data_IF_663448647444
#
_entry.id   IF_663448647444
#
_cell.length_a   1.000
_cell.length_b   1.000
_cell.length_c   1.000
_cell.angle_alpha   90.00
_cell.angle_beta   90.00
_cell.angle_gamma   90.00
#
_symmetry.space_group_name_H-M   'P 1'
#
loop_
_entity.id
_entity.type
_entity.pdbx_description
1 polymer ?
#
# COMPACT_ATOMS: atom_id res chain seq x y z
N UNK A 1 2.92 -15.34 17.05
CA UNK A 1 1.57 -16.42 16.06
C UNK A 1 0.31 -16.47 16.29
N UNK A 2 -0.77 -16.17 15.29
CA UNK A 2 -2.10 -15.80 15.26
C UNK A 2 -2.86 -16.97 14.93
N UNK A 3 -3.42 -17.97 15.19
CA UNK A 3 -3.76 -19.19 15.19
C UNK A 3 -5.44 -18.59 14.92
N UNK A 4 -5.66 -19.20 13.59
CA UNK A 4 -7.04 -19.30 13.17
C UNK A 4 -7.66 -20.74 12.77
N UNK A 5 -9.20 -20.59 12.57
CA UNK A 5 -9.97 -22.02 12.53
C UNK A 5 -10.55 -21.52 10.77
N UNK A 6 -9.63 -21.68 9.91
CA UNK A 6 -10.00 -21.45 8.36
C UNK A 6 -10.78 -22.94 7.50
N UNK A 7 -11.73 -22.63 7.62
CA UNK A 7 -12.35 -23.82 6.51
C UNK A 7 -12.13 -25.57 7.45
N UNK A 8 -11.81 -25.41 8.50
CA UNK A 8 -12.01 -26.40 9.46
C UNK A 8 -10.77 -26.94 9.43
N UNK A 9 -9.66 -26.22 9.79
CA UNK A 9 -8.25 -26.66 9.72
C UNK A 9 -7.78 -25.21 10.56
N UNK A 10 -6.65 -26.04 11.41
CA UNK A 10 -6.31 -24.45 12.51
C UNK A 10 -4.77 -23.91 11.44
N UNK A 11 -4.94 -22.90 11.14
CA UNK A 11 -3.94 -22.32 10.40
C UNK A 11 -3.54 -21.17 11.22
N UNK A 12 -2.21 -21.48 11.67
CA UNK A 12 -0.98 -20.36 11.90
C UNK A 12 -0.56 -19.44 11.45
N UNK A 13 -0.54 -17.86 11.25
CA UNK A 13 -0.53 -16.80 10.42
C UNK A 13 0.66 -16.18 11.25
N UNK A 14 1.48 -15.36 10.60
CA UNK A 14 2.39 -14.24 11.20
C UNK A 14 1.45 -13.23 11.22
N UNK A 15 2.21 -11.85 11.77
CA UNK A 15 1.21 -10.99 12.16
C UNK A 15 1.74 -10.34 10.39
N UNK A 16 2.71 -10.52 9.82
CA UNK A 16 3.20 -10.30 8.48
C UNK A 16 2.10 -11.13 7.58
N UNK A 17 2.14 -12.27 7.31
CA UNK A 17 1.00 -12.73 6.82
C UNK A 17 0.03 -12.53 6.53
N UNK A 18 -0.81 -11.97 7.94
CA UNK A 18 -2.02 -11.12 7.41
C UNK A 18 -1.88 -9.55 6.96
N UNK A 19 -0.73 -8.82 7.09
CA UNK A 19 -1.14 -7.93 6.95
C UNK A 19 -1.14 -8.46 5.28
N UNK A 20 -0.15 -9.17 4.52
CA UNK A 20 0.05 -9.20 3.08
C UNK A 20 -1.02 -9.57 2.74
N UNK A 21 -2.15 -10.31 3.37
CA UNK A 21 -3.79 -10.35 2.47
C UNK A 21 -4.70 -9.74 2.10
N UNK A 22 -4.28 -8.36 3.63
CA UNK A 22 -4.83 -7.21 3.10
C UNK A 22 -4.07 -6.39 1.94
N UNK A 23 -2.87 -6.16 1.45
CA UNK A 23 -2.46 -5.68 0.70
C UNK A 23 -3.31 -5.94 -0.82
N UNK A 24 -3.97 -4.31 -1.07
CA UNK A 24 -5.00 -4.73 -2.74
C UNK A 24 -4.81 -4.86 -3.68
N UNK A 25 -3.71 -5.71 -3.58
CA UNK A 25 -2.93 -6.15 -5.42
C UNK A 25 -3.99 -7.01 -6.28
N UNK A 26 -5.30 -7.73 -5.47
CA UNK A 26 -6.43 -7.82 -6.43
C UNK A 26 -7.22 -6.63 -7.09
N UNK A 27 -7.26 -5.55 -6.67
CA UNK A 27 -8.57 -4.66 -6.76
C UNK A 27 -7.18 -3.83 -8.03
N UNK A 28 -6.09 -3.35 -8.09
CA UNK A 28 -5.62 -2.55 -9.35
C UNK A 28 -5.16 -3.56 -10.30
N UNK A 29 -5.15 -4.90 -10.01
CA UNK A 29 -4.39 -5.65 -11.32
C UNK A 29 -5.97 -6.08 -12.27
N UNK A 30 -6.98 -6.11 -11.78
CA UNK A 30 -8.46 -6.06 -11.74
C UNK A 30 -8.88 -4.80 -12.45
N UNK A 31 -8.45 -4.00 -11.94
CA UNK A 31 -8.37 -2.44 -12.46
C UNK A 31 -7.87 -2.34 -14.06
N UNK A 32 -6.47 -2.45 -13.73
CA UNK A 32 -5.96 -2.01 -15.16
C UNK A 32 -5.98 -3.21 -16.16
N UNK A 33 -6.28 -4.50 -15.77
CA UNK A 33 -5.87 -5.81 -16.41
C UNK A 33 -4.19 -6.40 -17.26
N UNK A 34 -3.16 -5.29 -16.12
CA UNK A 34 -1.88 -5.76 -16.02
C UNK A 34 -1.23 -5.80 -14.58
N UNK A 35 -0.70 -6.80 -14.90
CA UNK A 35 0.53 -6.97 -13.33
C UNK A 35 0.67 -5.46 -13.17
N UNK A 36 0.48 -5.40 -11.36
CA UNK A 36 1.79 -4.36 -11.18
C UNK A 36 2.72 -5.11 -10.32
N UNK A 37 3.94 -4.37 -10.51
CA UNK A 37 5.15 -5.28 -10.04
C UNK A 37 5.64 -3.82 -8.96
N UNK A 38 5.03 -2.62 -9.27
CA UNK A 38 5.95 -1.78 -8.44
C UNK A 38 5.41 -0.91 -7.39
N UNK A 39 5.47 -0.60 -6.48
CA UNK A 39 3.99 0.54 -5.56
C UNK A 39 5.07 1.43 -4.47
N UNK A 40 4.44 2.25 -4.29
CA UNK A 40 4.21 3.24 -2.93
C UNK A 40 3.17 2.99 -2.02
N UNK A 41 4.12 2.76 -0.75
CA UNK A 41 3.12 2.63 0.27
C UNK A 41 3.55 3.84 1.23
N UNK A 42 1.91 4.56 2.03
CA UNK A 42 2.13 5.30 2.85
C UNK A 42 2.32 4.39 4.40
N UNK A 43 2.77 5.06 5.20
CA UNK A 43 3.32 4.53 6.85
C UNK A 43 2.22 5.75 7.59
N UNK A 44 2.03 5.55 8.35
CA UNK A 44 1.94 6.38 9.69
C UNK A 44 2.79 7.78 10.27
N UNK A 45 2.97 8.64 10.18
CA UNK A 45 4.17 9.80 10.76
C UNK A 45 4.61 8.87 11.80
N UNK A 46 4.03 8.88 12.27
CA UNK A 46 4.85 7.73 14.02
C UNK A 46 5.15 6.56 13.57
N UNK A 47 5.27 5.75 12.75
CA UNK A 47 6.05 4.47 12.70
C UNK A 47 7.36 4.48 12.79
N UNK A 48 8.27 3.94 13.45
CA UNK A 48 9.85 3.57 13.34
C UNK A 48 10.19 2.79 12.41
N UNK A 49 11.66 3.02 12.50
CA UNK A 49 12.10 2.07 11.04
C UNK A 49 11.73 0.49 11.48
N UNK A 50 11.75 0.01 12.51
CA UNK A 50 11.05 -1.86 12.15
C UNK A 50 9.70 -2.16 11.64
N UNK A 51 8.76 -1.02 12.36
CA UNK A 51 7.76 -0.88 11.35
C UNK A 51 7.30 -0.79 10.12
N UNK A 52 8.28 0.21 9.30
CA UNK A 52 8.46 0.50 8.22
C UNK A 52 9.27 -0.65 7.25
N UNK A 53 10.09 -1.59 8.18
CA UNK A 53 10.77 -2.49 7.20
C UNK A 53 9.52 -4.11 7.35
N UNK A 54 8.68 -3.68 8.38
CA UNK A 54 7.91 -5.12 8.49
C UNK A 54 6.83 -4.29 7.20
N UNK A 55 6.45 -3.46 6.65
CA UNK A 55 5.60 -3.19 6.24
C UNK A 55 6.16 -3.08 4.80
N UNK A 56 7.86 -2.71 4.34
CA UNK A 56 8.52 -3.04 3.23
C UNK A 56 8.25 -4.90 2.84
N UNK A 57 8.95 -5.63 4.23
CA UNK A 57 8.74 -6.91 4.06
C UNK A 57 7.38 -7.60 3.26
N UNK A 58 6.27 -7.36 3.98
CA UNK A 58 5.15 -8.13 3.52
C UNK A 58 4.58 -7.25 2.24
N UNK A 59 5.12 -5.82 1.37
CA UNK A 59 4.98 -6.31 0.13
C UNK A 59 5.93 -6.88 -0.97
N UNK A 60 7.03 -7.11 -0.55
CA UNK A 60 7.83 -8.25 -1.06
C UNK A 60 7.70 -9.85 -0.98
N UNK A 61 6.25 -10.14 0.18
CA UNK A 61 6.13 -11.36 0.64
C UNK A 61 4.72 -11.49 -0.34
N UNK A 62 3.96 -10.15 -1.16
CA UNK A 62 3.00 -10.24 -1.42
C UNK A 62 3.96 -10.40 -3.17
N UNK A 63 5.01 -10.40 -3.45
CA UNK A 63 5.51 -10.18 -4.81
C UNK A 63 5.42 -8.79 -5.57
N UNK A 64 5.04 -7.45 -4.74
CA UNK A 64 5.42 -6.68 -4.92
C UNK A 64 6.73 -5.82 -4.54
N UNK A 65 7.46 -4.82 -5.17
CA UNK A 65 8.45 -4.29 -4.89
C UNK A 65 8.21 -2.99 -4.84
N UNK A 66 8.47 -2.88 -3.45
CA UNK A 66 8.37 -1.62 -2.55
C UNK A 66 9.06 -0.63 -2.72
N UNK A 67 8.95 0.65 -3.62
CA UNK A 67 9.88 1.44 -4.36
C UNK A 67 10.09 2.36 -3.39
N UNK A 68 9.09 3.14 -2.47
CA UNK A 68 9.42 3.96 -1.44
C UNK A 68 8.39 3.95 -0.37
N UNK A 69 8.48 3.87 0.75
CA UNK A 69 7.48 4.61 1.92
C UNK A 69 7.89 5.83 1.77
N UNK A 70 6.38 6.31 1.90
CA UNK A 70 6.24 7.95 2.31
C UNK A 70 5.15 7.69 3.53
N UNK A 71 5.47 9.40 4.09
CA UNK A 71 4.43 9.37 5.40
C UNK A 71 2.94 9.53 4.67
N UNK A 72 2.16 9.17 5.45
CA UNK A 72 0.46 9.48 4.97
C UNK A 72 -0.12 10.97 4.91
N UNK A 73 0.61 11.98 6.00
CA UNK A 73 0.08 13.46 5.84
C UNK A 73 1.04 13.62 4.57
N UNK A 74 2.24 13.50 4.27
CA UNK A 74 3.18 14.32 2.92
C UNK A 74 2.21 13.82 1.91
N UNK A 75 2.45 12.45 1.67
CA UNK A 75 0.94 11.91 0.44
C UNK A 75 -0.47 12.87 0.51
N UNK A 76 -1.13 12.92 1.29
CA UNK A 76 -2.10 13.55 1.25
C UNK A 76 -2.02 15.00 0.68
N UNK A 77 -0.71 15.96 1.21
CA UNK A 77 -0.33 16.84 0.81
C UNK A 77 -0.17 16.89 -0.55
N UNK A 78 0.82 16.07 -0.98
CA UNK A 78 1.08 15.73 -2.20
C UNK A 78 -0.28 15.79 -3.11
N UNK A 79 -0.88 14.84 -2.74
CA UNK A 79 -2.32 14.48 -3.34
C UNK A 79 -3.01 15.96 -3.88
N UNK A 80 -3.14 16.91 -2.72
CA UNK A 80 -3.75 17.97 -2.74
C UNK A 80 -3.41 18.94 -3.65
N UNK A 81 -1.94 19.22 -3.03
CA UNK A 81 -1.23 20.21 -4.42
C UNK A 81 -1.36 20.14 -5.51
N UNK A 82 -1.08 18.88 -5.68
CA UNK A 82 -1.18 17.97 -7.50
C UNK A 82 -2.76 18.52 -7.94
N UNK A 83 -3.81 17.75 -6.98
CA UNK A 83 -5.39 18.26 -7.37
C UNK A 83 -5.67 19.53 -7.69
N UNK A 84 -4.95 20.79 -6.84
CA UNK A 84 -4.96 22.15 -6.95
C UNK A 84 -4.85 22.69 -8.32
N UNK A 85 -3.41 22.12 -8.27
CA UNK A 85 -2.69 22.45 -9.47
C UNK A 85 -3.25 22.09 -11.16
N UNK A 86 -3.83 20.78 -10.98
CA UNK A 86 -4.48 20.50 -12.21
C UNK A 86 -5.97 21.17 -12.40
N UNK A 87 -6.76 21.56 -11.18
CA UNK A 87 -8.21 22.34 -11.44
C UNK A 87 -7.09 23.48 -11.84
N UNK A 88 -6.35 24.04 -11.35
CA UNK A 88 -5.96 25.38 -11.96
C UNK A 88 -5.31 25.64 -13.56
N UNK A 89 -5.40 24.48 -14.19
CA UNK A 89 -4.63 24.17 -15.00
C UNK A 89 -5.93 23.92 -16.63
N UNK A 90 -7.04 23.52 -15.86
CA UNK A 90 -7.99 23.61 -16.82
C UNK A 90 -8.65 24.72 -16.83
N UNK A 91 -8.45 25.94 -16.44
CA UNK A 91 -8.80 27.54 -16.90
C UNK A 91 -8.44 28.24 -17.55
N UNK A 92 -7.52 27.59 -18.69
CA UNK A 92 -6.88 28.79 -19.77
C UNK A 92 -6.94 28.17 -21.06
N UNK A 93 -8.50 27.74 -21.76
CA UNK A 93 -8.91 27.40 -22.78
C UNK A 93 -10.04 28.15 -22.62
N UNK A 94 -10.02 29.55 -22.78
CA UNK A 94 -11.61 30.37 -23.04
C UNK A 94 -10.67 31.79 -24.12
#
# INVERSE_FOLDING_TARGET
MIVVNYKGEEKQFSAEEISSMVLIKMIAEAYLGTTVKNVVVTVLAYFNDSQRQATKDAGVIFGLNVMRIINEPIAAAIAYGLDKKLSSSNTNNC
#
